data_IF_565299054095
#
_entry.id   IF_565299054095
#
_cell.length_a   1.000
_cell.length_b   1.000
_cell.length_c   1.000
_cell.angle_alpha   90.00
_cell.angle_beta   90.00
_cell.angle_gamma   90.00
#
_symmetry.space_group_name_H-M   'P 1'
#
loop_
_entity.id
_entity.type
_entity.pdbx_description
1 polymer ?
#
# COMPACT_ATOMS: atom_id res chain seq x y z
N UNK A 1 6.94 17.57 -21.20
CA UNK A 1 7.08 16.39 -20.11
C UNK A 1 5.85 16.32 -19.82
N UNK A 2 5.60 15.10 -20.27
CA UNK A 2 4.22 14.33 -19.62
C UNK A 2 3.96 14.58 -17.75
N UNK A 3 3.03 15.45 -17.75
CA UNK A 3 2.88 15.89 -15.96
C UNK A 3 1.68 14.27 -15.78
N UNK A 4 2.69 13.67 -15.26
CA UNK A 4 2.15 12.65 -14.05
C UNK A 4 1.70 13.02 -12.88
N UNK A 5 1.02 12.84 -12.34
CA UNK A 5 0.01 13.05 -11.02
C UNK A 5 -0.31 12.02 -10.15
N UNK A 6 0.32 11.95 -8.81
CA UNK A 6 -0.18 10.89 -8.22
C UNK A 6 -1.63 11.56 -6.97
N UNK A 7 -2.39 10.87 -7.08
CA UNK A 7 -3.68 11.65 -6.20
C UNK A 7 -3.59 9.94 -5.00
N UNK A 8 -3.37 10.39 -3.66
CA UNK A 8 -3.51 9.54 -2.39
C UNK A 8 -4.25 10.43 -1.56
N UNK A 9 -4.30 9.56 -0.04
CA UNK A 9 -4.73 10.52 0.80
C UNK A 9 -4.39 11.44 1.55
N UNK A 10 -3.21 11.58 1.56
CA UNK A 10 -1.90 12.77 1.44
C UNK A 10 -1.42 13.28 2.80
N UNK A 11 -0.91 13.80 2.72
CA UNK A 11 -0.22 15.09 3.89
C UNK A 11 1.07 14.99 3.49
N UNK A 12 1.80 16.66 3.57
CA UNK A 12 3.38 17.24 3.61
C UNK A 12 4.44 16.07 2.87
N UNK A 13 3.80 15.33 1.91
CA UNK A 13 4.53 14.86 0.97
C UNK A 13 5.60 13.18 1.83
N UNK A 14 4.74 12.65 2.35
CA UNK A 14 5.27 12.01 3.23
C UNK A 14 5.27 10.58 2.21
N UNK A 15 5.85 9.60 1.74
CA UNK A 15 6.18 8.10 1.09
C UNK A 15 4.89 7.40 1.69
N UNK A 16 5.17 7.11 3.24
CA UNK A 16 3.92 6.07 3.66
C UNK A 16 2.47 7.31 3.66
N UNK A 17 1.38 6.73 3.03
CA UNK A 17 -0.14 7.00 2.52
C UNK A 17 -0.85 5.98 3.93
N UNK A 18 -2.02 6.53 3.60
CA UNK A 18 -2.96 5.52 4.57
C UNK A 18 -3.20 4.63 4.30
N UNK A 19 -3.36 4.65 2.86
CA UNK A 19 -3.43 3.70 2.16
C UNK A 19 -2.15 2.74 1.85
N UNK A 20 -1.98 1.10 1.48
CA UNK A 20 -0.20 0.49 1.00
C UNK A 20 -0.81 0.57 -0.27
N UNK A 21 -2.28 0.78 -1.42
CA UNK A 21 -1.79 0.96 -2.55
C UNK A 21 -1.53 2.31 -3.00
N UNK A 22 -1.76 3.43 -2.28
CA UNK A 22 -1.15 4.62 -2.74
C UNK A 22 0.55 4.21 -2.39
N UNK A 23 0.98 3.87 -1.11
CA UNK A 23 2.43 4.08 -1.11
C UNK A 23 2.62 2.45 -1.93
N UNK A 24 2.23 1.60 -2.56
CA UNK A 24 3.36 1.00 -3.18
C UNK A 24 3.43 1.60 -4.75
N UNK A 25 1.99 2.64 -5.01
CA UNK A 25 2.44 3.14 -6.27
C UNK A 25 3.70 4.40 -5.93
N UNK A 26 4.37 5.18 -4.69
CA UNK A 26 5.07 5.85 -4.47
C UNK A 26 6.46 4.96 -4.92
N UNK A 27 6.51 3.72 -4.65
CA UNK A 27 7.52 2.99 -4.06
C UNK A 27 8.06 2.68 -5.96
N UNK A 28 7.18 2.08 -6.58
CA UNK A 28 7.21 1.80 -7.85
C UNK A 28 7.49 3.01 -8.87
N UNK A 29 6.73 4.38 -8.34
CA UNK A 29 7.68 5.19 -9.41
C UNK A 29 8.48 5.79 -9.44
N UNK A 30 9.39 5.14 -7.93
CA UNK A 30 10.56 5.68 -7.65
C UNK A 30 11.47 4.80 -7.69
N UNK A 31 11.33 3.65 -7.43
CA UNK A 31 12.42 2.81 -8.34
C UNK A 31 12.52 2.71 -9.90
N UNK A 32 11.32 2.60 -10.05
CA UNK A 32 11.47 2.85 -11.87
C UNK A 32 12.19 4.31 -12.25
N UNK A 33 12.26 5.25 -11.45
CA UNK A 33 12.75 6.42 -11.93
C UNK A 33 11.97 7.52 -12.54
N UNK A 34 10.63 7.19 -12.45
CA UNK A 34 9.58 8.37 -12.93
C UNK A 34 9.44 9.49 -11.81
N UNK A 35 9.48 10.16 -12.39
CA UNK A 35 9.01 11.91 -11.61
C UNK A 35 7.41 12.22 -11.79
N UNK A 36 6.97 12.58 -10.66
CA UNK A 36 5.04 12.58 -10.31
C UNK A 36 5.17 13.56 -8.91
N UNK A 37 4.07 14.51 -9.46
CA UNK A 37 3.69 14.83 -8.84
C UNK A 37 2.73 14.19 -7.87
N UNK A 38 2.81 14.75 -6.56
CA UNK A 38 1.35 13.70 -5.62
C UNK A 38 0.74 15.21 -4.79
N UNK A 39 -0.54 15.02 -5.10
CA UNK A 39 -1.58 15.72 -4.73
C UNK A 39 -2.70 15.00 -3.24
N UNK A 40 -3.34 15.50 -2.98
CA UNK A 40 -4.42 14.85 -1.85
C UNK A 40 -5.58 14.71 -3.16
N UNK A 41 -6.02 13.18 -3.27
CA UNK A 41 -7.05 12.77 -3.69
C UNK A 41 -8.45 12.84 -3.55
N UNK A 42 -9.80 13.26 -4.27
CA UNK A 42 -11.06 13.06 -3.99
C UNK A 42 -12.07 11.83 -4.54
N UNK A 43 -12.18 10.98 -3.63
CA UNK A 43 -12.10 9.61 -3.81
C UNK A 43 -13.89 9.71 -4.86
N UNK A 44 -14.50 10.83 -4.73
CA UNK A 44 -15.66 11.34 -5.24
C UNK A 44 -15.60 11.11 -7.01
N UNK A 45 -14.57 11.54 -7.47
CA UNK A 45 -14.01 12.02 -8.91
C UNK A 45 -12.84 10.69 -9.20
N UNK A 46 -12.64 10.12 -8.10
CA UNK A 46 -11.90 8.71 -8.48
C UNK A 46 -12.34 7.73 -9.25
N UNK A 47 -11.49 6.86 -10.41
CA UNK A 47 -12.55 5.47 -10.89
C UNK A 47 -12.53 4.54 -9.91
N UNK A 48 -13.86 4.21 -10.28
CA UNK A 48 -14.08 3.08 -8.96
C UNK A 48 -14.04 3.39 -7.88
N UNK A 49 -14.12 5.02 -7.68
CA UNK A 49 -14.65 5.46 -6.25
C UNK A 49 -13.36 5.07 -5.17
N UNK A 50 -12.66 4.76 -5.22
CA UNK A 50 -11.43 4.91 -4.33
C UNK A 50 -9.72 5.12 -5.14
N UNK A 51 -8.86 5.14 -4.09
CA UNK A 51 -7.24 5.75 -3.68
C UNK A 51 -6.38 4.41 -3.94
N UNK A 52 -5.51 4.59 -4.76
CA UNK A 52 -4.84 5.67 -5.81
C UNK A 52 -5.33 6.04 -7.27
N UNK A 53 -5.75 7.03 -7.81
CA UNK A 53 -5.36 7.47 -9.08
C UNK A 53 -4.35 8.02 -9.19
N UNK A 54 -4.01 8.25 -10.79
CA UNK A 54 -2.88 9.23 -11.56
C UNK A 54 -4.23 10.27 -12.37
N UNK A 55 -3.30 11.67 -12.52
CA UNK A 55 -4.06 11.93 -14.17
C UNK A 55 -2.17 12.14 -14.64
N UNK A 56 -2.65 11.40 -15.72
CA UNK A 56 -1.44 11.38 -16.73
C UNK A 56 -1.91 12.44 -17.87
N UNK A 57 -1.15 13.43 -18.27
CA UNK A 57 -1.51 14.45 -19.72
C UNK A 57 -3.61 14.58 -19.41
N UNK A 58 -3.78 14.35 -18.77
CA UNK A 58 -5.62 14.50 -18.62
C UNK A 58 -6.25 13.51 -18.30
N UNK A 59 -5.44 12.31 -18.79
CA UNK A 59 -6.08 10.83 -18.66
C UNK A 59 -6.33 10.76 -16.74
N UNK A 60 -7.51 10.30 -16.58
CA UNK A 60 -7.65 9.84 -14.69
C UNK A 60 -7.29 8.53 -15.62
N UNK A 61 -6.69 7.34 -14.47
CA UNK A 61 -6.95 5.96 -14.23
C UNK A 61 -6.59 5.33 -13.12
N UNK A 62 -7.50 5.07 -12.38
CA UNK A 62 -7.52 4.66 -11.19
C UNK A 62 -7.25 2.66 -10.87
N UNK A 63 -6.88 2.20 -9.84
CA UNK A 63 -6.35 1.09 -9.47
C UNK A 63 -5.27 1.07 -9.48
N UNK A 64 -4.33 0.99 -8.46
CA UNK A 64 -3.02 0.86 -8.41
C UNK A 64 -1.80 -0.21 -9.95
N UNK A 65 -2.64 -1.33 -9.59
CA UNK A 65 -2.40 -2.50 -10.48
C UNK A 65 -2.55 -1.79 -11.90
N UNK A 66 -4.10 -1.03 -12.64
CA UNK A 66 -4.03 -1.22 -13.75
C UNK A 66 -3.71 0.43 -14.17
N UNK A 67 -2.59 1.24 -12.98
CA UNK A 67 -2.00 2.49 -13.45
C UNK A 67 -0.50 1.82 -13.72
N UNK A 68 0.01 0.59 -12.89
CA UNK A 68 1.21 0.39 -13.24
C UNK A 68 1.32 -0.82 -14.78
N UNK A 69 0.62 -1.06 -15.26
CA UNK A 69 0.51 -1.89 -16.23
C UNK A 69 0.04 -0.15 -17.37
N UNK A 70 -1.02 0.41 -17.24
CA UNK A 70 -0.90 1.86 -17.87
C UNK A 70 0.18 2.24 -18.12
N UNK A 71 1.22 2.74 -17.18
CA UNK A 71 3.13 2.79 -17.74
C UNK A 71 3.78 2.24 -18.39
N UNK A 72 3.43 0.91 -18.07
CA UNK A 72 4.27 -0.12 -19.17
C UNK A 72 3.70 -0.13 -20.38
N UNK A 73 2.06 -0.10 -20.88
CA UNK A 73 1.70 0.27 -22.06
C UNK A 73 2.27 1.43 -23.39
N UNK A 74 2.35 2.39 -22.10
CA UNK A 74 2.91 3.55 -22.08
C UNK A 74 4.18 3.81 -23.01
N UNK A 75 5.18 2.63 -22.29
CA UNK A 75 6.63 2.68 -22.28
C UNK A 75 7.13 3.69 -21.87
N UNK A 76 6.72 3.94 -20.56
CA UNK A 76 7.54 5.35 -19.70
C UNK A 76 7.95 4.12 -18.13
N UNK A 77 7.52 2.65 -17.95
CA UNK A 77 8.31 1.82 -16.78
C UNK A 77 7.37 0.87 -16.54
N UNK A 78 8.48 -0.27 -16.86
CA UNK A 78 8.51 -2.05 -16.43
C UNK A 78 9.41 -2.33 -15.85
N UNK A 79 9.01 -2.39 -14.39
CA UNK A 79 10.05 -3.21 -13.35
C UNK A 79 10.09 -4.68 -13.75
N UNK A 80 9.27 -5.44 -14.65
CA UNK A 80 8.37 -6.01 -14.62
C UNK A 80 9.09 -6.94 -15.96
N UNK A 81 10.20 -6.23 -16.74
CA UNK A 81 10.26 -6.66 -17.94
C UNK A 81 10.97 -8.01 -18.06
N UNK A 82 12.38 -8.29 -17.62
CA UNK A 82 12.97 -9.20 -17.41
C UNK A 82 12.67 -10.41 -16.39
N UNK A 83 11.28 -10.16 -16.10
CA UNK A 83 11.17 -11.68 -15.22
C UNK A 83 10.65 -12.69 -16.07
N UNK A 84 11.09 -13.78 -15.47
CA UNK A 84 10.70 -15.46 -16.38
C UNK A 84 9.27 -16.08 -15.69
N UNK A 85 8.63 -16.48 -16.92
CA UNK A 85 7.58 -17.08 -16.24
C UNK A 85 7.25 -17.75 -15.05
N UNK A 86 7.79 -18.09 -14.37
CA UNK A 86 8.04 -18.72 -12.82
C UNK A 86 8.10 -17.33 -11.96
N UNK A 87 8.97 -16.45 -12.20
CA UNK A 87 8.84 -14.68 -11.24
C UNK A 87 8.06 -14.49 -11.27
N UNK A 88 6.76 -14.32 -12.65
CA UNK A 88 5.96 -13.52 -12.76
C UNK A 88 4.70 -14.49 -12.27
N UNK A 89 4.73 -15.79 -12.19
CA UNK A 89 3.76 -16.76 -11.24
C UNK A 89 4.05 -16.33 -10.17
N UNK A 90 4.93 -16.39 -9.18
CA UNK A 90 5.22 -16.11 -7.86
C UNK A 90 4.82 -14.61 -7.78
N UNK A 91 5.27 -13.58 -8.44
CA UNK A 91 4.91 -12.01 -8.19
C UNK A 91 3.58 -12.14 -7.95
N UNK A 92 2.76 -12.60 -8.95
CA UNK A 92 0.94 -12.84 -8.72
C UNK A 92 0.48 -13.83 -7.76
N UNK A 93 1.08 -14.64 -7.10
CA UNK A 93 0.58 -15.30 -5.58
C UNK A 93 0.53 -14.05 -4.55
N UNK A 94 2.25 -13.91 -4.71
CA UNK A 94 2.68 -13.29 -3.34
C UNK A 94 1.93 -11.79 -3.34
N UNK A 95 1.98 -10.90 -4.60
CA UNK A 95 0.88 -9.92 -4.72
C UNK A 95 -0.42 -9.83 -3.80
N UNK A 96 -0.95 -11.01 -4.35
CA UNK A 96 -2.54 -11.45 -4.17
C UNK A 96 -2.71 -11.91 -2.19
N UNK A 97 -1.63 -12.26 -1.61
CA UNK A 97 -1.35 -12.46 -0.18
C UNK A 97 -1.12 -10.80 0.21
N UNK A 98 -0.76 -10.39 -0.46
CA UNK A 98 -0.60 -8.53 0.47
C UNK A 98 -2.10 -7.98 0.03
N UNK A 99 -2.30 -7.85 -1.21
CA UNK A 99 -3.69 -7.00 -1.33
C UNK A 99 -4.98 -7.86 -1.01
N UNK A 100 -5.04 -9.13 -0.95
CA UNK A 100 -6.41 -9.72 -0.82
C UNK A 100 -6.53 -10.22 1.14
N UNK A 101 -5.05 -10.47 1.64
CA UNK A 101 -5.23 -10.91 2.83
C UNK A 101 -4.73 -10.06 4.02
N UNK A 102 -3.43 -9.76 3.85
CA UNK A 102 -2.63 -8.74 4.24
C UNK A 102 -3.27 -7.33 4.67
N UNK A 103 -3.44 -7.18 3.69
CA UNK A 103 -4.27 -5.37 3.54
C UNK A 103 -5.54 -5.54 4.22
N UNK A 104 -6.62 -6.32 4.22
CA UNK A 104 -7.68 -6.34 5.02
C UNK A 104 -7.76 -6.66 6.67
N UNK A 105 -6.46 -7.50 7.01
CA UNK A 105 -5.94 -7.63 8.06
C UNK A 105 -5.70 -6.59 9.13
N UNK A 106 -4.46 -5.24 8.12
CA UNK A 106 -3.87 -4.37 8.47
C UNK A 106 -5.33 -3.51 8.54
N UNK A 107 -6.26 -3.78 7.95
CA UNK A 107 -7.42 -2.52 7.89
C UNK A 107 -8.76 -2.80 8.70
N UNK A 108 -8.87 -4.21 9.33
CA UNK A 108 -9.54 -4.60 10.81
C UNK A 108 -8.58 -4.10 12.18
N UNK A 109 -7.15 -4.05 11.92
CA UNK A 109 -6.72 -3.31 13.22
C UNK A 109 -6.97 -1.81 13.17
N UNK A 110 -6.71 -1.10 11.97
CA UNK A 110 -7.35 0.25 11.69
C UNK A 110 -8.41 0.94 12.07
N UNK A 111 -9.43 0.00 11.71
CA UNK A 111 -10.78 0.64 11.10
C UNK A 111 -11.79 0.03 12.21
N UNK A 112 -11.41 -1.26 12.95
CA UNK A 112 -12.49 -1.99 13.95
C UNK A 112 -12.02 -1.68 15.60
N UNK A 113 -10.91 -1.98 15.85
CA UNK A 113 -10.05 -2.36 17.07
C UNK A 113 -9.59 -0.83 17.82
N UNK A 114 -10.15 -0.69 18.96
CA UNK A 114 -10.37 0.77 19.45
C UNK A 114 -8.84 1.40 19.43
N UNK A 115 -7.79 0.81 19.48
CA UNK A 115 -6.18 1.34 19.60
C UNK A 115 -6.10 2.23 18.36
N UNK A 116 -6.07 1.21 17.44
CA UNK A 116 -6.10 1.13 15.87
C UNK A 116 -7.26 2.43 15.52
N UNK A 117 -8.16 2.60 15.69
CA UNK A 117 -8.73 3.49 15.35
C UNK A 117 -8.70 4.83 15.73
N UNK A 118 -8.49 5.24 17.31
CA UNK A 118 -8.12 6.11 18.25
C UNK A 118 -6.69 6.72 17.72
N UNK A 119 -6.02 6.24 16.58
CA UNK A 119 -4.78 6.88 15.86
C UNK A 119 -5.21 7.21 14.77
N UNK A 120 -5.77 6.44 13.75
CA UNK A 120 -6.29 6.42 12.54
C UNK A 120 -7.43 7.05 12.15
N UNK A 121 -8.49 6.92 13.04
CA UNK A 121 -9.45 7.98 12.46
C UNK A 121 -8.81 9.80 12.42
N UNK A 122 -8.32 10.08 13.37
CA UNK A 122 -7.82 11.45 13.47
C UNK A 122 -7.48 11.64 11.70
N UNK A 123 -6.50 10.92 11.70
CA UNK A 123 -5.65 10.69 10.15
C UNK A 123 -6.58 11.34 8.66
N UNK A 124 -8.28 9.75 8.83
CA UNK A 124 -8.81 10.33 7.86
C UNK A 124 -9.74 11.40 8.64
N UNK A 125 -9.85 11.56 9.01
CA UNK A 125 -10.64 13.05 9.11
C UNK A 125 -9.83 14.53 8.94
N UNK A 126 -8.91 14.47 8.76
CA UNK A 126 -7.64 15.38 8.47
C UNK A 126 -7.76 15.20 6.64
N UNK A 127 -7.54 13.64 5.98
CA UNK A 127 -7.08 13.54 5.03
C UNK A 127 -9.49 13.88 4.70
N UNK A 128 -10.27 13.85 4.61
CA UNK A 128 -11.47 14.51 4.83
C UNK A 128 -11.52 15.93 4.61
N UNK A 129 -10.74 16.46 5.67
CA UNK A 129 -10.94 17.95 5.19
C UNK A 129 -10.03 18.49 3.80
N UNK A 130 -8.43 17.74 3.75
CA UNK A 130 -8.37 17.98 2.29
C UNK A 130 -8.65 18.26 1.42
N UNK A 131 -9.87 16.87 1.40
CA UNK A 131 -10.68 17.04 -0.21
C UNK A 131 -11.92 18.28 0.28
N UNK A 132 -11.98 19.16 1.24
CA UNK A 132 -12.91 20.56 1.01
C UNK A 132 -13.95 19.70 1.62
N UNK A 133 -14.25 18.70 2.41
CA UNK A 133 -15.43 18.24 3.85
C UNK A 133 -15.08 19.73 4.48
N UNK A 134 -16.38 20.27 4.84
CA UNK A 134 -16.42 21.09 5.89
C UNK A 134 -16.39 20.44 7.15
N UNK A 135 -15.29 21.24 8.35
CA UNK A 135 -15.61 20.86 9.96
C UNK A 135 -16.68 20.54 10.48
N UNK A 136 -17.81 21.11 9.54
CA UNK A 136 -19.18 20.74 10.70
C UNK A 136 -19.58 19.50 10.37
N UNK A 137 -19.41 19.04 9.08
CA UNK A 137 -19.52 18.04 8.31
C UNK A 137 -18.80 16.51 8.21
N UNK A 138 -17.75 16.82 8.83
CA UNK A 138 -16.61 15.50 8.76
C UNK A 138 -16.71 14.47 10.04
N UNK A 139 -17.72 15.05 11.09
CA UNK A 139 -17.62 13.80 11.96
C UNK A 139 -18.91 13.05 11.71
N UNK A 140 -20.12 13.52 10.89
CA UNK A 140 -20.54 12.52 10.26
C UNK A 140 -20.11 11.72 9.13
N UNK A 141 -19.78 12.34 8.12
CA UNK A 141 -18.90 12.13 7.14
C UNK A 141 -17.73 10.58 7.46
N UNK A 142 -17.04 11.44 8.65
CA UNK A 142 -16.31 9.99 9.37
C UNK A 142 -16.99 8.99 9.73
N UNK A 143 -17.77 9.18 10.46
CA UNK A 143 -19.18 7.72 10.43
C UNK A 143 -19.61 7.17 9.60
N UNK A 144 -19.78 7.61 8.35
CA UNK A 144 -20.38 6.90 7.52
C UNK A 144 -19.49 6.37 6.72
N UNK A 145 -18.38 6.82 6.55
CA UNK A 145 -16.88 6.14 5.79
C UNK A 145 -16.56 4.55 6.61
N UNK A 146 -15.74 5.12 8.20
CA UNK A 146 -16.49 3.95 8.92
C UNK A 146 -17.14 3.01 8.90
N UNK A 147 -18.52 3.23 8.63
CA UNK A 147 -19.47 2.20 8.71
C UNK A 147 -19.17 1.17 7.34
N UNK A 148 -18.80 1.97 6.32
CA UNK A 148 -19.11 1.40 4.99
C UNK A 148 -17.43 0.56 5.09
N UNK A 149 -16.39 1.20 5.92
CA UNK A 149 -15.12 0.11 5.90
C UNK A 149 -15.36 -1.26 6.27
N UNK A 150 -16.11 -1.52 7.95
CA UNK A 150 -16.59 -2.06 8.64
C UNK A 150 -17.08 -3.37 7.93
N UNK A 151 -18.39 -2.79 7.00
CA UNK A 151 -19.06 -3.73 6.10
C UNK A 151 -18.45 -4.42 5.41
N UNK A 152 -17.54 -3.68 4.85
CA UNK A 152 -16.32 -4.35 3.62
C UNK A 152 -15.42 -5.23 4.01
N UNK A 153 -14.78 -5.05 5.26
CA UNK A 153 -14.34 -6.00 6.01
C UNK A 153 -15.01 -7.43 6.46
N UNK A 154 -16.42 -7.32 7.03
CA UNK A 154 -16.99 -8.47 6.92
C UNK A 154 -17.37 -8.62 6.10
N UNK A 155 -17.90 -8.03 4.44
CA UNK A 155 -18.12 -9.09 3.41
C UNK A 155 -17.10 -9.84 2.73
N UNK A 156 -16.18 -9.04 2.81
CA UNK A 156 -14.40 -9.78 2.14
C UNK A 156 -14.40 -11.16 3.21
N UNK A 157 -14.47 -11.25 4.62
CA UNK A 157 -14.39 -12.33 5.67
C UNK A 157 -13.75 -12.15 6.59
N UNK A 158 -12.17 -11.21 6.62
CA UNK A 158 -11.10 -11.06 7.53
C UNK A 158 -11.78 -10.40 8.78
N UNK A 159 -12.70 -9.39 8.04
CA UNK A 159 -13.86 -9.06 9.54
C UNK A 159 -14.67 -9.92 10.40
N UNK A 160 -15.04 -11.30 10.26
CA UNK A 160 -15.60 -12.09 10.78
C UNK A 160 -14.72 -12.82 11.39
N UNK A 161 -13.58 -12.72 11.65
CA UNK A 161 -12.08 -12.95 12.24
C UNK A 161 -12.18 -12.66 13.63
N UNK A 162 -11.85 -13.11 15.00
CA UNK A 162 -11.18 -12.25 16.03
C UNK A 162 -9.66 -11.74 15.88
N UNK A 163 -9.62 -10.61 16.46
CA UNK A 163 -8.15 -10.09 16.14
C UNK A 163 -6.93 -10.76 16.64
N UNK A 164 -7.10 -11.58 17.55
CA UNK A 164 -5.98 -12.98 17.74
C UNK A 164 -6.06 -13.71 16.43
N UNK A 165 -7.06 -14.34 15.89
CA UNK A 165 -6.66 -15.21 14.55
C UNK A 165 -6.17 -14.28 13.34
N UNK A 166 -6.19 -12.71 13.19
CA UNK A 166 -5.56 -12.13 12.48
C UNK A 166 -4.26 -11.85 12.54
N UNK A 167 -4.19 -11.18 14.16
CA UNK A 167 -2.38 -11.47 14.58
C UNK A 167 -1.88 -12.71 13.67
N UNK A 168 -2.58 -14.01 14.45
CA UNK A 168 -1.54 -15.32 13.86
C UNK A 168 -1.66 -15.56 12.02
N UNK A 169 -2.91 -15.26 11.66
CA UNK A 169 -2.55 -15.29 10.29
C UNK A 169 -1.57 -14.12 9.14
N UNK A 170 -1.55 -13.35 10.14
CA UNK A 170 -0.53 -12.47 9.64
C UNK A 170 1.25 -12.78 10.20
N UNK A 171 0.91 -13.46 10.84
CA UNK A 171 2.51 -14.10 11.60
C UNK A 171 2.48 -14.97 10.20
N UNK A 172 1.70 -15.35 9.89
CA UNK A 172 1.77 -16.86 9.13
C UNK A 172 2.15 -16.46 7.63
N UNK A 173 1.55 -15.41 6.82
CA UNK A 173 2.35 -14.23 5.96
C UNK A 173 3.48 -13.91 6.10
N UNK A 174 3.92 -13.37 7.20
CA UNK A 174 5.43 -12.80 7.14
C UNK A 174 6.58 -13.91 7.02
N UNK A 175 6.36 -14.74 7.80
CA UNK A 175 6.84 -16.37 7.54
C UNK A 175 6.59 -17.15 5.97
N UNK A 176 5.52 -17.00 5.62
CA UNK A 176 5.72 -17.25 3.94
C UNK A 176 6.69 -16.23 3.58
N UNK A 177 6.29 -14.75 3.93
CA UNK A 177 7.32 -14.06 2.37
C UNK A 177 9.26 -14.27 2.97
N UNK A 178 9.42 -14.53 4.40
CA UNK A 178 10.64 -15.01 4.54
C UNK A 178 11.41 -16.12 3.49
N UNK A 179 10.19 -16.99 3.43
CA UNK A 179 10.08 -18.20 3.20
C UNK A 179 10.96 -18.06 1.71
N UNK A 180 9.73 -16.80 0.93
CA UNK A 180 10.11 -16.52 -0.50
C UNK A 180 10.78 -15.63 -0.56
N UNK A 181 11.13 -14.38 0.04
CA UNK A 181 12.66 -13.53 -0.70
C UNK A 181 14.28 -14.76 0.22
N UNK A 182 14.12 -15.52 0.56
CA UNK A 182 15.14 -16.01 1.28
C UNK A 182 15.32 -17.42 -0.24
N UNK A 183 14.45 -17.87 -1.13
CA UNK A 183 14.64 -18.23 -2.22
C UNK A 183 15.82 -17.61 -3.20
N UNK A 184 15.99 -16.19 -3.46
CA UNK A 184 16.75 -15.79 -4.39
C UNK A 184 17.37 -14.87 -3.76
N UNK A 185 18.86 -15.13 -4.18
CA UNK A 185 20.17 -14.75 -3.83
C UNK A 185 19.98 -12.68 -4.46
N UNK A 186 20.23 -12.03 -3.47
CA UNK A 186 20.16 -10.67 -4.03
C UNK A 186 19.80 -9.75 -3.24
N UNK A 187 20.08 -8.37 -3.37
CA UNK A 187 19.31 -7.44 -2.58
C UNK A 187 17.53 -7.41 -2.95
N UNK A 188 17.55 -7.94 -4.01
CA UNK A 188 15.58 -7.20 -4.39
C UNK A 188 15.16 -8.89 -4.20
N UNK A 189 13.90 -8.67 -4.59
CA UNK A 189 13.29 -10.15 -4.06
C UNK A 189 12.94 -11.36 -5.35
N UNK A 190 13.63 -10.94 -7.11
CA UNK A 190 14.17 -12.06 -7.62
C UNK A 190 15.56 -12.26 -8.11
N UNK A 191 16.55 -10.88 -7.06
CA UNK A 191 17.81 -11.42 -7.13
C UNK A 191 18.22 -9.75 -7.74
N UNK A 192 19.18 -9.19 -8.19
CA UNK A 192 20.06 -8.05 -8.87
C UNK A 192 19.13 -6.59 -8.85
N UNK A 193 18.20 -6.88 -9.50
CA UNK A 193 17.31 -6.04 -10.09
C UNK A 193 15.66 -5.36 -9.40
N UNK A 194 15.45 -4.54 -8.85
CA UNK A 194 13.92 -3.97 -8.31
C UNK A 194 12.80 -4.51 -9.71
N UNK A 195 11.93 -5.19 -8.65
CA UNK A 195 10.62 -5.64 -9.93
C UNK A 195 9.32 -4.90 -8.96
N UNK A 196 8.46 -4.71 -9.97
CA UNK A 196 6.78 -4.48 -9.14
C UNK A 196 6.60 -4.70 -7.81
N UNK A 197 6.95 -6.32 -7.62
CA UNK A 197 6.87 -7.45 -6.15
C UNK A 197 7.49 -6.46 -5.03
N UNK A 198 8.45 -5.92 -5.20
CA UNK A 198 9.36 -5.22 -4.35
C UNK A 198 8.57 -4.40 -4.19
N UNK A 199 8.14 -3.06 -4.87
CA UNK A 199 7.52 -2.13 -4.50
C UNK A 199 6.14 -2.72 -3.45
N UNK A 200 5.40 -3.87 -4.15
CA UNK A 200 4.19 -4.02 -3.30
C UNK A 200 4.23 -4.67 -2.28
N UNK A 201 5.19 -5.56 -1.98
CA UNK A 201 5.74 -6.01 -0.38
C UNK A 201 5.83 -5.21 0.13
N UNK A 202 7.14 -4.37 -0.12
CA UNK A 202 7.28 -3.45 0.37
C UNK A 202 6.34 -2.36 1.36
N UNK A 203 5.42 -1.84 0.59
CA UNK A 203 4.29 -0.48 1.34
C UNK A 203 3.44 -1.91 2.26
N UNK A 204 3.22 -2.88 1.81
CA UNK A 204 2.35 -3.82 2.83
C UNK A 204 3.22 -3.57 4.14
N UNK A 205 4.57 -4.06 4.00
CA UNK A 205 4.69 -4.37 5.33
C UNK A 205 5.29 -3.04 5.81
N UNK A 206 5.56 -1.66 5.32
CA UNK A 206 5.63 -0.54 5.70
C UNK A 206 4.72 0.19 6.17
N UNK A 207 3.01 -0.31 5.95
CA UNK A 207 1.74 0.02 6.71
C UNK A 207 1.31 -1.10 7.53
N UNK A 208 2.29 -1.85 7.97
CA UNK A 208 2.23 -2.52 9.27
C UNK A 208 3.64 -1.99 10.08
N UNK A 209 4.69 -1.34 9.89
CA UNK A 209 5.66 -1.39 10.93
C UNK A 209 5.58 0.35 11.35
N UNK A 210 4.47 1.21 10.82
CA UNK A 210 4.31 2.55 10.97
C UNK A 210 3.98 2.73 12.66
N UNK A 211 4.63 3.10 13.40
CA UNK A 211 4.61 3.68 14.79
C UNK A 211 3.16 4.64 14.98
N UNK A 212 2.92 5.53 13.52
CA UNK A 212 1.92 6.45 13.70
C UNK A 212 0.83 5.89 13.96
N UNK A 213 0.31 4.51 13.47
CA UNK A 213 -0.59 3.88 13.99
C UNK A 213 -0.71 2.58 14.68
N UNK A 214 -1.35 2.68 16.15
CA UNK A 214 -1.28 1.46 17.15
C UNK A 214 -1.76 0.32 16.69
N UNK A 215 -1.14 -0.39 15.99
CA UNK A 215 -1.81 -1.91 15.99
C UNK A 215 -1.08 -3.05 16.56
N UNK A 216 -0.78 -4.12 16.78
CA UNK A 216 -0.24 -5.47 17.44
C UNK A 216 0.69 -5.81 15.74
N UNK A 217 0.66 -5.61 15.02
CA UNK A 217 1.43 -5.81 13.69
C UNK A 217 2.86 -5.11 13.64
N UNK A 218 3.56 -4.63 14.42
CA UNK A 218 4.56 -3.44 14.60
C UNK A 218 5.68 -4.55 14.46
N UNK A 219 5.60 -5.65 15.15
CA UNK A 219 6.72 -6.31 15.94
C UNK A 219 6.68 -7.80 14.48
N UNK A 220 6.05 -7.94 13.69
CA UNK A 220 5.81 -8.75 12.96
C UNK A 220 7.48 -9.34 11.93
N UNK A 221 7.79 -8.05 11.73
CA UNK A 221 9.06 -7.79 10.59
C UNK A 221 10.11 -8.17 11.67
N UNK A 222 10.48 -7.84 12.79
CA UNK A 222 11.59 -7.82 13.77
C UNK A 222 12.37 -9.39 13.81
N UNK A 223 11.41 -10.66 14.08
CA UNK A 223 12.10 -11.94 14.12
C UNK A 223 12.69 -12.50 12.76
N UNK A 224 11.78 -11.41 11.31
CA UNK A 224 12.33 -12.06 9.98
C UNK A 224 13.60 -11.65 9.64
N UNK A 225 14.94 -12.39 9.57
CA UNK A 225 16.30 -11.46 9.65
C UNK A 225 16.21 -11.15 7.92
N UNK A 226 15.80 -12.02 7.39
CA UNK A 226 16.02 -12.18 5.60
C UNK A 226 15.02 -11.00 5.16
N UNK A 227 13.91 -10.93 5.35
CA UNK A 227 12.84 -10.22 5.04
C UNK A 227 13.23 -8.73 5.64
N UNK A 228 13.66 -8.84 6.98
CA UNK A 228 13.78 -7.75 7.48
C UNK A 228 15.19 -6.59 6.43
N UNK A 229 16.14 -7.79 6.44
CA UNK A 229 17.33 -7.30 5.67
C UNK A 229 16.94 -6.64 4.48
N UNK A 230 16.03 -7.33 3.43
CA UNK A 230 15.41 -7.10 2.19
C UNK A 230 14.77 -5.79 2.95
N UNK A 231 13.60 -5.91 3.21
CA UNK A 231 12.14 -4.38 3.56
C UNK A 231 13.77 -2.79 4.09
N UNK A 232 14.35 -3.00 4.51
CA UNK A 232 15.77 -2.14 5.00
C UNK A 232 16.44 -1.57 3.70
N UNK A 233 16.83 -2.77 2.78
CA UNK A 233 17.14 -2.15 1.27
C UNK A 233 15.83 -1.46 0.99
N UNK A 234 15.20 -1.95 0.25
CA UNK A 234 14.25 -1.47 -0.64
C UNK A 234 13.63 0.06 0.66
N UNK A 235 13.34 0.01 1.03
CA UNK A 235 12.99 1.38 2.18
C UNK A 235 14.35 2.17 1.60
N UNK A 236 15.49 1.74 2.44
CA UNK A 236 16.64 3.18 1.89
C UNK A 236 16.24 3.71 0.16
N UNK A 237 16.57 2.38 -0.68
CA UNK A 237 16.44 2.95 -2.23
C UNK A 237 15.25 3.98 -2.45
N UNK A 238 13.65 3.41 -2.43
CA UNK A 238 12.48 4.39 -2.32
C UNK A 238 12.70 5.71 -1.72
N UNK A 239 13.10 6.11 -0.08
CA UNK A 239 13.10 7.19 0.38
C UNK A 239 13.89 7.80 -0.57
N UNK A 240 15.80 7.66 -1.00
CA UNK A 240 16.52 8.28 -1.24
C UNK A 240 16.45 8.67 -3.06
N UNK A 241 15.39 7.77 -3.47
CA UNK A 241 14.53 8.41 -4.98
C UNK A 241 13.57 9.76 -5.06
N UNK A 242 13.48 10.10 -3.85
CA UNK A 242 12.62 11.30 -3.62
C UNK A 242 13.01 12.76 -2.92
N UNK A 243 14.13 12.95 -2.98
CA UNK A 243 15.42 13.63 -2.11
C UNK A 243 16.11 14.34 -3.24
#
# INVERSE_FOLDING_TARGET
MASLVLHGFGGDGALTDLSPFVTKLHAYLRLAGVEYAFRPGDMRVAPRGKLPYIDHDGAIIGDSERIIEHLRERGIADLDRDLDPGQRADRTAIASMCELELYFILACFRWREPRGWASYGPKIQAALRRVGIPRPATGVVLRIVRRGNLKQHEAQGVGRRPPEENLARAGQLFDAFEDFVGRHPGPWWFGEQPSSLDAIVWAFIDGTTTKEVDTPLHGLLDSRAQLKTWFEHVDAKVRAAGS
#
